data_IF_887192403118
#
_entry.id   IF_887192403118
#
_cell.length_a   1.000
_cell.length_b   1.000
_cell.length_c   1.000
_cell.angle_alpha   90.00
_cell.angle_beta   90.00
_cell.angle_gamma   90.00
#
_symmetry.space_group_name_H-M   'P 1'
#
loop_
_entity.id
_entity.type
_entity.pdbx_description
1 polymer ?
#
# COMPACT_ATOMS: atom_id res chain seq x y z
N UNK A 1 14.50 13.04 -4.13
CA UNK A 1 13.35 13.60 -5.63
C UNK A 1 13.64 14.73 -4.98
N UNK A 2 13.94 15.60 -6.01
CA UNK A 2 14.20 17.19 -5.95
C UNK A 2 12.86 18.10 -6.23
N UNK A 3 12.31 19.21 -5.95
CA UNK A 3 11.28 20.40 -6.28
C UNK A 3 11.94 21.21 -6.89
N UNK A 4 11.63 21.96 -8.15
CA UNK A 4 12.48 22.91 -8.38
C UNK A 4 10.91 24.30 -8.68
N UNK A 5 11.55 25.22 -8.45
CA UNK A 5 10.16 26.17 -8.92
C UNK A 5 10.17 26.30 -10.31
N UNK A 6 8.55 26.61 -10.55
CA UNK A 6 8.68 26.31 -11.98
C UNK A 6 8.88 27.85 -13.01
N UNK A 7 9.03 28.56 -12.49
CA UNK A 7 9.23 30.18 -12.96
C UNK A 7 10.16 30.10 -13.48
N UNK A 8 11.48 29.91 -12.42
CA UNK A 8 12.97 30.09 -12.16
C UNK A 8 13.76 28.50 -12.40
N UNK A 9 13.39 27.90 -12.09
CA UNK A 9 14.14 26.70 -12.15
C UNK A 9 14.82 26.09 -11.11
N UNK A 10 14.86 27.43 -10.52
CA UNK A 10 15.97 26.76 -9.04
C UNK A 10 15.30 25.81 -8.11
N UNK A 11 16.49 25.57 -7.18
CA UNK A 11 15.61 24.22 -6.60
C UNK A 11 15.27 24.47 -5.00
N UNK A 12 13.91 23.73 -5.05
CA UNK A 12 13.33 24.60 -3.39
C UNK A 12 13.24 23.47 -2.42
N UNK A 13 13.44 22.26 -2.92
CA UNK A 13 14.40 21.27 -1.76
C UNK A 13 14.43 19.99 -2.76
N UNK A 14 15.04 19.45 -1.70
CA UNK A 14 15.68 17.61 -1.51
C UNK A 14 15.41 16.87 -0.59
N UNK A 15 14.75 15.90 -1.42
CA UNK A 15 14.37 14.42 -0.05
C UNK A 15 14.34 13.40 -0.43
N UNK A 16 14.66 12.71 0.57
CA UNK A 16 14.80 11.40 0.02
C UNK A 16 13.05 10.73 -0.72
N UNK A 17 13.48 9.56 -1.21
CA UNK A 17 11.86 9.21 -1.76
C UNK A 17 11.36 8.12 -1.74
N UNK A 18 11.96 7.21 -1.32
CA UNK A 18 11.74 6.15 -1.16
C UNK A 18 10.52 5.50 -0.36
N UNK A 19 10.35 6.08 0.79
CA UNK A 19 8.45 6.12 1.34
C UNK A 19 7.87 6.78 0.67
N UNK A 20 8.28 8.24 0.14
CA UNK A 20 7.37 8.40 -0.81
C UNK A 20 6.28 8.09 -2.26
N UNK A 21 7.36 7.52 -2.57
CA UNK A 21 7.48 6.28 -3.49
C UNK A 21 6.40 5.53 -3.51
N UNK A 22 6.76 4.36 -2.05
CA UNK A 22 5.50 3.58 -1.89
C UNK A 22 4.34 4.06 -1.54
N UNK A 23 4.37 5.22 -0.74
CA UNK A 23 3.01 5.97 -0.78
C UNK A 23 2.27 6.62 -1.91
N UNK A 24 3.02 6.82 -2.92
CA UNK A 24 2.17 7.21 -4.07
C UNK A 24 1.59 5.88 -4.85
N UNK A 25 2.42 4.81 -4.93
CA UNK A 25 2.24 3.58 -5.48
C UNK A 25 1.03 2.96 -5.17
N UNK A 26 0.80 3.15 -3.39
CA UNK A 26 -0.11 2.80 -2.65
C UNK A 26 -1.87 3.02 -3.14
N UNK A 27 -1.69 4.57 -2.97
CA UNK A 27 -2.12 5.64 -3.24
C UNK A 27 -3.05 5.19 -4.72
N UNK A 28 -2.03 5.21 -5.49
CA UNK A 28 -2.64 4.42 -6.99
C UNK A 28 -3.38 3.62 -7.08
N UNK A 29 -3.11 2.48 -6.60
CA UNK A 29 -3.87 1.80 -6.32
C UNK A 29 -5.04 1.26 -5.46
N UNK A 30 -5.05 2.50 -4.33
CA UNK A 30 -6.59 3.25 -3.90
C UNK A 30 -7.16 3.58 -4.54
N UNK A 31 -6.59 4.41 -5.30
CA UNK A 31 -8.06 5.18 -5.85
C UNK A 31 -8.44 4.35 -7.13
N UNK A 32 -7.66 3.08 -7.58
CA UNK A 32 -7.92 2.66 -8.54
C UNK A 32 -9.25 1.69 -8.03
N UNK A 33 -9.22 0.96 -6.59
CA UNK A 33 -9.97 0.34 -6.22
C UNK A 33 -11.20 1.07 -5.49
N UNK A 34 -10.93 2.48 -5.40
CA UNK A 34 -12.23 2.88 -5.01
C UNK A 34 -13.33 3.45 -6.09
N UNK A 35 -12.60 3.43 -7.40
CA UNK A 35 -13.59 4.04 -8.87
C UNK A 35 -13.75 2.75 -9.40
N UNK A 36 -12.94 1.07 -9.31
CA UNK A 36 -13.29 0.29 -10.45
C UNK A 36 -13.66 -0.91 -9.59
N UNK A 37 -13.72 -1.11 -8.02
CA UNK A 37 -13.94 -2.32 -7.17
C UNK A 37 -14.95 -2.23 -6.74
N UNK A 38 -15.95 -3.63 -6.28
CA UNK A 38 -17.53 -3.48 -5.74
C UNK A 38 -17.01 -2.62 -4.60
N UNK A 39 -18.19 -1.69 -4.19
CA UNK A 39 -17.87 -1.16 -3.02
C UNK A 39 -17.68 -1.50 -1.62
N UNK A 40 -18.61 -3.00 -2.16
CA UNK A 40 -18.11 -4.12 -0.64
C UNK A 40 -17.67 -5.09 -0.74
N UNK A 41 -16.36 -4.74 -1.12
CA UNK A 41 -15.50 -6.37 -1.65
C UNK A 41 -14.56 -5.96 0.08
N UNK A 42 -14.66 -7.07 0.76
CA UNK A 42 -14.55 -7.40 1.67
C UNK A 42 -13.04 -8.41 1.96
N UNK A 43 -12.73 -8.79 1.15
CA UNK A 43 -11.44 -9.78 0.61
C UNK A 43 -10.30 -8.82 -0.01
N UNK A 44 -8.98 -8.66 0.23
CA UNK A 44 -8.06 -8.24 -0.76
C UNK A 44 -7.17 -9.50 -0.83
N UNK A 45 -6.61 -9.54 -1.84
CA UNK A 45 -5.59 -10.89 -2.01
C UNK A 45 -4.26 -10.01 -2.52
N UNK A 46 -3.15 -10.11 -1.91
CA UNK A 46 -1.87 -9.49 -2.41
C UNK A 46 -0.77 -10.73 -2.70
N UNK A 47 -0.53 -10.35 -3.86
CA UNK A 47 0.33 -11.46 -4.71
C UNK A 47 1.54 -10.27 -4.54
N UNK A 48 2.87 -11.20 -4.01
CA UNK A 48 3.85 -10.74 -3.33
C UNK A 48 4.20 -9.80 -2.30
N UNK A 49 5.22 -10.31 -1.02
CA UNK A 49 4.65 -8.85 -0.11
C UNK A 49 6.08 -8.57 -0.40
N UNK A 50 6.44 -8.00 -1.04
CA UNK A 50 7.52 -7.21 -1.12
C UNK A 50 7.41 -5.69 -0.91
N UNK A 51 8.53 -4.79 -0.65
CA UNK A 51 8.38 -3.70 -0.02
C UNK A 51 7.34 -2.37 0.02
N UNK A 52 6.51 -3.02 -1.29
CA UNK A 52 5.50 -2.09 -1.67
C UNK A 52 4.06 -3.11 -0.98
N UNK A 53 4.04 -3.79 -0.98
CA UNK A 53 2.92 -4.45 -0.38
C UNK A 53 1.90 -3.75 1.18
N UNK A 54 3.19 -3.37 2.09
CA UNK A 54 2.17 -2.71 3.30
C UNK A 54 1.56 -1.47 2.43
N UNK A 55 2.40 -0.58 1.40
CA UNK A 55 1.27 0.99 1.13
C UNK A 55 0.27 0.40 0.08
N UNK A 56 0.37 -0.60 -0.45
CA UNK A 56 -0.92 -1.83 -1.03
C UNK A 56 -1.96 -1.63 -0.53
N UNK A 57 -1.60 -2.52 0.73
CA UNK A 57 -2.24 -2.92 1.47
C UNK A 57 -3.07 -1.75 2.55
N UNK A 58 -2.54 -0.89 2.91
CA UNK A 58 -2.95 0.53 3.86
C UNK A 58 -3.66 1.42 2.86
N UNK A 59 -3.36 1.28 1.42
CA UNK A 59 -4.46 2.31 0.69
C UNK A 59 -5.35 1.62 -0.02
N UNK A 60 -5.78 0.14 -0.07
CA UNK A 60 -6.59 -0.49 -0.38
C UNK A 60 -7.66 -0.66 1.05
N UNK A 61 -7.35 -0.35 2.09
CA UNK A 61 -8.06 -0.68 3.21
C UNK A 61 -8.82 0.53 4.01
N UNK A 62 -8.01 1.46 3.37
CA UNK A 62 -8.35 3.38 3.69
C UNK A 62 -9.85 3.70 2.74
N UNK A 63 -10.43 2.71 1.29
CA UNK A 63 -11.11 3.01 0.19
C UNK A 63 -11.98 2.14 0.58
N UNK A 64 -11.84 0.79 0.93
CA UNK A 64 -12.51 -0.47 1.32
C UNK A 64 -12.73 -1.24 2.09
N UNK A 65 -13.87 -1.43 2.88
CA UNK A 65 -14.52 -2.43 4.11
C UNK A 65 -13.83 -3.58 4.21
N UNK A 66 -12.63 -4.07 3.51
CA UNK A 66 -12.16 -4.96 3.69
C UNK A 66 -11.77 -6.18 5.40
N UNK A 67 -12.31 -7.01 5.54
CA UNK A 67 -12.33 -8.12 6.26
C UNK A 67 -11.10 -8.70 6.44
N UNK A 68 -10.62 -9.18 5.23
CA UNK A 68 -9.52 -10.04 4.84
C UNK A 68 -8.20 -10.24 3.99
N UNK A 69 -7.43 -9.88 4.60
CA UNK A 69 -6.12 -10.19 3.77
C UNK A 69 -5.45 -11.50 3.61
N UNK A 70 -5.72 -11.39 2.22
CA UNK A 70 -5.02 -13.07 1.54
C UNK A 70 -3.45 -12.52 1.19
N UNK A 71 -2.42 -13.28 1.84
CA UNK A 71 -0.93 -12.87 0.98
C UNK A 71 -0.87 -14.13 0.35
N UNK A 72 0.10 -14.13 -0.34
CA UNK A 72 0.70 -15.04 -1.21
C UNK A 72 2.31 -14.20 -1.50
N UNK A 73 3.58 -15.23 -1.50
CA UNK A 73 4.66 -14.68 -1.58
C UNK A 73 5.59 -15.83 -1.82
N UNK A 74 6.14 -16.18 -3.05
CA UNK A 74 7.35 -17.07 -3.13
C UNK A 74 8.62 -17.36 -1.96
N UNK A 75 8.35 -16.73 -1.58
CA UNK A 75 9.01 -16.59 -0.18
C UNK A 75 8.21 -16.72 1.01
N UNK A 76 7.34 -17.79 1.38
CA UNK A 76 6.67 -17.72 2.54
C UNK A 76 7.02 -16.52 3.52
N UNK A 77 7.87 -16.51 4.00
CA UNK A 77 8.37 -16.04 5.04
C UNK A 77 8.10 -14.46 5.39
N UNK A 78 8.33 -13.67 3.96
CA UNK A 78 7.82 -12.75 4.11
C UNK A 78 6.86 -12.53 3.79
N UNK A 79 5.42 -13.62 3.28
CA UNK A 79 4.41 -13.49 3.98
C UNK A 79 3.97 -13.65 5.17
N UNK A 80 4.15 -14.45 5.71
CA UNK A 80 3.79 -14.83 7.23
C UNK A 80 4.17 -13.41 7.86
N UNK A 81 5.84 -12.76 7.34
CA UNK A 81 6.02 -11.34 8.26
C UNK A 81 4.78 -9.98 8.11
N UNK A 82 4.55 -10.18 6.71
CA UNK A 82 3.45 -8.93 6.69
C UNK A 82 2.30 -9.13 7.12
N UNK A 83 1.93 -10.63 7.36
CA UNK A 83 0.40 -10.71 7.87
C UNK A 83 0.45 -10.81 9.20
N UNK A 84 1.55 -10.40 9.98
CA UNK A 84 1.84 -10.17 11.52
C UNK A 84 1.83 -8.39 11.46
N UNK A 85 2.65 -8.09 10.86
CA UNK A 85 2.50 -6.48 10.45
C UNK A 85 0.81 -5.60 10.39
N UNK A 86 -0.17 -6.41 9.58
CA UNK A 86 -0.95 -6.48 9.11
C UNK A 86 -2.15 -6.58 10.42
N UNK A 87 -1.82 -7.64 11.25
CA UNK A 87 -2.22 -8.15 12.48
C UNK A 87 -1.75 -7.30 13.38
N UNK A 88 -0.82 -6.50 13.64
CA UNK A 88 -0.10 -5.86 14.53
C UNK A 88 -1.31 -4.22 14.62
N UNK A 89 -1.23 -4.17 13.12
CA UNK A 89 -1.77 -2.09 13.23
C UNK A 89 -3.40 -2.37 12.50
N UNK A 90 -4.06 -3.98 12.32
CA UNK A 90 -5.49 -3.92 12.22
C UNK A 90 -6.18 -5.42 13.20
N UNK A 91 -6.35 -5.16 13.93
CA UNK A 91 -6.11 -6.61 14.75
C UNK A 91 -7.55 -6.90 14.44
N UNK A 92 -8.56 -6.21 13.98
CA UNK A 92 -9.88 -6.08 13.50
C UNK A 92 -9.77 -6.96 12.01
N UNK A 93 -8.94 -7.51 11.58
CA UNK A 93 -8.48 -8.26 10.34
C UNK A 93 -8.10 -9.31 10.33
N UNK A 94 -8.90 -10.18 9.65
CA UNK A 94 -7.97 -11.30 9.08
C UNK A 94 -6.91 -11.48 8.08
N UNK A 95 -5.85 -11.93 8.58
CA UNK A 95 -4.58 -11.96 7.92
C UNK A 95 -3.39 -12.70 7.66
N UNK A 96 -3.60 -13.63 6.57
CA UNK A 96 -3.11 -14.58 6.51
C UNK A 96 -2.23 -15.23 4.47
#
# INVERSE_FOLDING_TARGET
MLVFDAVDGRPLAVMDAARLTGLRTGAASGVSSQVLARPDSRVLAVIGAGAQAPFQVDAVLAVRPIEEVRLYSRTRSRAEALAAQVRQRRPDLRAG
#
